data_IF_160091505468
#
_entry.id   IF_160091505468
#
_cell.length_a   1.000
_cell.length_b   1.000
_cell.length_c   1.000
_cell.angle_alpha   90.00
_cell.angle_beta   90.00
_cell.angle_gamma   90.00
#
_symmetry.space_group_name_H-M   'P 1'
#
loop_
_entity.id
_entity.type
_entity.pdbx_description
1 polymer ?
#
# COMPACT_ATOMS: atom_id res chain seq x y z
N UNK A 1 -28.60 -11.02 -16.99
CA UNK A 1 -30.04 -9.78 -16.42
C UNK A 1 -28.84 -9.08 -16.58
N UNK A 2 -27.95 -7.64 -17.13
CA UNK A 2 -27.67 -6.47 -16.89
C UNK A 2 -27.78 -5.49 -16.00
N UNK A 3 -27.92 -5.51 -14.80
CA UNK A 3 -28.67 -4.41 -14.52
C UNK A 3 -28.10 -3.05 -15.16
N UNK A 4 -28.83 -2.83 -15.54
CA UNK A 4 -28.62 -1.20 -16.51
C UNK A 4 -28.33 -0.28 -15.22
N UNK A 5 -27.65 0.49 -14.99
CA UNK A 5 -27.66 2.11 -14.18
C UNK A 5 -27.59 2.58 -14.59
N UNK A 6 -28.37 3.97 -13.52
CA UNK A 6 -28.16 5.57 -13.74
C UNK A 6 -27.16 6.19 -13.02
N UNK A 7 -26.66 7.14 -13.71
CA UNK A 7 -25.69 8.08 -13.29
C UNK A 7 -25.94 9.59 -13.48
N UNK A 8 -26.03 10.45 -12.46
CA UNK A 8 -26.00 12.02 -12.24
C UNK A 8 -24.59 13.10 -12.57
N UNK A 9 -24.50 13.22 -13.62
CA UNK A 9 -22.90 13.81 -13.49
C UNK A 9 -23.29 15.52 -13.24
N UNK A 10 -22.83 15.97 -12.19
CA UNK A 10 -23.01 17.37 -11.58
C UNK A 10 -21.56 18.33 -12.06
N UNK A 11 -21.95 19.41 -13.27
CA UNK A 11 -21.02 20.33 -13.35
C UNK A 11 -21.34 21.48 -12.62
N UNK A 12 -19.83 21.52 -12.21
CA UNK A 12 -19.25 22.52 -10.83
C UNK A 12 -19.23 24.56 -11.57
N UNK A 13 -20.89 24.19 -11.95
CA UNK A 13 -20.97 25.81 -12.50
C UNK A 13 -22.14 26.61 -11.63
N UNK A 14 -22.22 27.86 -11.52
CA UNK A 14 -22.78 28.93 -10.90
C UNK A 14 -24.45 28.60 -11.43
N UNK A 15 -25.57 28.71 -10.52
CA UNK A 15 -26.87 28.43 -11.06
C UNK A 15 -27.11 29.69 -12.31
N UNK A 16 -27.71 29.41 -13.41
CA UNK A 16 -27.90 30.55 -14.50
C UNK A 16 -27.25 30.41 -15.40
N UNK A 17 -25.99 29.62 -15.52
CA UNK A 17 -24.69 29.49 -16.72
C UNK A 17 -25.24 28.38 -17.24
N UNK A 18 -25.51 28.63 -19.05
CA UNK A 18 -25.67 27.96 -20.07
C UNK A 18 -25.20 26.87 -20.02
N UNK A 19 -25.06 26.03 -19.92
CA UNK A 19 -24.10 24.48 -19.92
C UNK A 19 -24.22 23.65 -21.14
N UNK A 20 -23.17 23.22 -21.42
CA UNK A 20 -23.40 22.18 -22.64
C UNK A 20 -22.14 20.43 -21.93
N UNK A 21 -22.71 20.04 -22.61
CA UNK A 21 -21.49 18.39 -22.12
C UNK A 21 -21.11 17.62 -23.75
N UNK A 22 -20.20 17.38 -23.41
CA UNK A 22 -18.77 16.63 -24.46
C UNK A 22 -19.17 14.80 -23.67
N UNK A 23 -18.72 14.31 -24.02
CA UNK A 23 -18.32 13.09 -23.95
C UNK A 23 -16.96 12.65 -25.33
N UNK A 24 -16.12 12.32 -24.54
CA UNK A 24 -14.83 12.11 -25.47
C UNK A 24 -14.69 13.33 -26.55
N UNK A 25 -15.06 14.47 -26.44
CA UNK A 25 -14.52 15.33 -27.00
C UNK A 25 -16.00 16.28 -27.88
N UNK A 26 -16.98 14.70 -28.19
CA UNK A 26 -18.16 15.48 -29.20
C UNK A 26 -19.29 15.39 -28.60
N UNK A 27 -19.88 16.41 -28.49
CA UNK A 27 -21.14 16.60 -28.08
C UNK A 27 -22.00 15.46 -27.56
N UNK A 28 -22.65 15.35 -26.69
CA UNK A 28 -23.57 14.80 -25.94
C UNK A 28 -25.12 14.46 -26.54
N UNK A 29 -25.18 15.42 -27.36
CA UNK A 29 -26.44 15.73 -28.06
C UNK A 29 -26.36 15.05 -29.60
N UNK A 30 -25.74 14.51 -29.58
CA UNK A 30 -25.25 13.43 -31.37
C UNK A 30 -26.57 12.32 -31.15
N UNK A 31 -26.99 11.77 -32.29
CA UNK A 31 -28.37 11.06 -32.28
C UNK A 31 -27.53 9.56 -31.28
N UNK A 32 -26.55 9.30 -31.33
CA UNK A 32 -26.20 8.14 -30.89
C UNK A 32 -26.57 7.97 -29.15
N UNK A 33 -25.82 9.30 -28.41
CA UNK A 33 -26.58 9.29 -26.91
C UNK A 33 -27.86 9.99 -26.48
N UNK A 34 -27.93 10.83 -27.46
CA UNK A 34 -29.63 11.59 -27.38
C UNK A 34 -30.80 11.04 -26.89
N UNK A 35 -31.14 9.72 -26.61
CA UNK A 35 -32.11 8.75 -26.41
C UNK A 35 -31.80 8.08 -24.67
N UNK A 36 -30.52 8.34 -24.13
CA UNK A 36 -30.10 8.31 -22.52
C UNK A 36 -29.73 8.78 -21.80
N UNK A 37 -29.53 10.20 -22.25
CA UNK A 37 -29.06 11.45 -22.11
C UNK A 37 -30.06 12.53 -21.46
N UNK A 38 -30.24 13.17 -20.36
CA UNK A 38 -30.94 14.03 -20.30
C UNK A 38 -30.41 15.17 -19.60
N UNK A 39 -30.45 16.40 -20.32
CA UNK A 39 -29.71 17.62 -19.25
C UNK A 39 -31.05 18.43 -18.65
N UNK A 40 -30.38 19.01 -16.91
CA UNK A 40 -31.09 19.10 -16.12
C UNK A 40 -30.46 20.21 -15.52
N UNK A 41 -30.17 21.81 -16.42
CA UNK A 41 -29.59 22.69 -15.87
C UNK A 41 -28.07 21.84 -16.07
N UNK A 42 -27.19 22.00 -14.24
CA UNK A 42 -26.08 22.16 -14.64
C UNK A 42 -26.08 20.66 -14.64
N UNK A 43 -26.66 19.75 -14.57
CA UNK A 43 -26.58 18.16 -14.28
C UNK A 43 -27.29 17.06 -15.79
N UNK A 44 -26.06 15.99 -15.71
CA UNK A 44 -26.47 15.51 -16.99
C UNK A 44 -26.78 14.08 -16.35
N UNK A 45 -28.40 13.50 -16.72
CA UNK A 45 -28.63 12.17 -16.41
C UNK A 45 -28.46 11.79 -17.23
N UNK A 46 -27.84 10.21 -17.02
CA UNK A 46 -27.58 9.36 -17.90
C UNK A 46 -28.33 8.00 -17.65
N UNK A 47 -29.29 7.02 -18.40
CA UNK A 47 -29.96 6.37 -18.38
C UNK A 47 -29.59 5.19 -18.70
N UNK A 48 -29.70 3.66 -18.64
CA UNK A 48 -29.30 2.73 -19.28
C UNK A 48 -27.34 2.93 -19.33
N UNK A 49 -26.91 2.90 -18.79
CA UNK A 49 -25.52 3.36 -18.73
C UNK A 49 -25.00 1.94 -19.07
N UNK A 50 -24.03 1.74 -20.55
CA UNK A 50 -23.88 0.60 -20.60
C UNK A 50 -22.11 1.08 -20.80
N UNK A 51 -21.58 -0.66 -21.67
CA UNK A 51 -20.17 0.15 -21.75
C UNK A 51 -19.69 1.22 -22.96
N UNK A 52 -20.58 1.59 -23.89
CA UNK A 52 -20.41 2.71 -24.88
C UNK A 52 -20.64 3.90 -24.05
N UNK A 53 -20.97 4.13 -23.16
CA UNK A 53 -20.92 5.39 -22.24
C UNK A 53 -19.90 5.24 -20.79
N UNK A 54 -18.95 4.70 -21.28
CA UNK A 54 -17.75 4.84 -20.50
C UNK A 54 -16.57 5.52 -21.17
N UNK A 55 -16.35 6.73 -20.51
CA UNK A 55 -15.58 7.63 -20.67
C UNK A 55 -15.30 8.94 -19.98
N UNK A 56 -15.06 9.68 -21.02
CA UNK A 56 -14.98 11.34 -20.33
C UNK A 56 -15.44 11.80 -20.78
N UNK A 57 -16.23 12.37 -19.68
CA UNK A 57 -17.88 13.65 -19.74
C UNK A 57 -17.04 15.26 -19.25
N UNK A 58 -17.22 16.12 -19.97
CA UNK A 58 -16.63 17.26 -19.55
C UNK A 58 -17.82 18.21 -19.97
N UNK A 59 -18.23 19.53 -18.82
CA UNK A 59 -18.93 20.36 -18.89
C UNK A 59 -18.53 21.75 -19.34
N UNK A 60 -18.95 22.68 -20.32
CA UNK A 60 -18.85 23.44 -20.86
C UNK A 60 -19.22 24.69 -20.79
N UNK A 61 -18.72 25.71 -20.79
CA UNK A 61 -19.99 27.28 -21.01
C UNK A 61 -19.21 28.13 -21.54
N UNK A 62 -19.73 28.94 -22.41
CA UNK A 62 -19.16 29.81 -23.42
C UNK A 62 -17.83 29.99 -24.06
N UNK A 63 -17.23 28.33 -24.47
CA UNK A 63 -16.59 27.93 -25.12
C UNK A 63 -14.98 27.36 -24.06
N UNK A 64 -15.45 27.38 -22.38
CA UNK A 64 -14.61 26.92 -21.68
C UNK A 64 -14.73 26.20 -20.90
N UNK A 65 -14.48 25.08 -20.80
CA UNK A 65 -14.51 23.68 -19.90
C UNK A 65 -14.38 24.39 -18.50
N UNK A 66 -15.01 24.03 -17.56
CA UNK A 66 -15.85 24.15 -16.62
C UNK A 66 -15.47 22.84 -15.39
N UNK A 67 -15.66 21.61 -15.69
CA UNK A 67 -15.52 20.58 -15.17
C UNK A 67 -15.36 19.48 -15.90
N UNK A 68 -15.12 18.03 -15.62
CA UNK A 68 -14.83 17.14 -15.59
C UNK A 68 -14.82 15.83 -15.09
N UNK A 69 -15.54 14.47 -15.20
CA UNK A 69 -15.64 13.65 -14.79
C UNK A 69 -15.43 12.69 -15.82
N UNK A 70 -14.57 11.51 -15.15
CA UNK A 70 -14.79 10.49 -16.16
C UNK A 70 -15.68 9.01 -15.60
N UNK A 71 -16.33 8.36 -16.57
CA UNK A 71 -17.15 7.32 -16.17
C UNK A 71 -16.64 6.22 -16.25
N UNK A 72 -15.59 5.39 -15.40
CA UNK A 72 -14.95 4.43 -16.17
C UNK A 72 -15.36 3.12 -15.98
N UNK A 73 -14.90 2.34 -16.77
CA UNK A 73 -15.91 0.99 -16.29
C UNK A 73 -15.63 -0.19 -15.33
N UNK A 74 -17.14 -0.42 -14.42
CA UNK A 74 -16.64 -0.67 -13.13
C UNK A 74 -16.69 -1.94 -13.41
N UNK A 75 -15.61 -3.44 -13.25
CA UNK A 75 -15.43 -4.68 -13.63
C UNK A 75 -15.81 -5.15 -12.15
N UNK A 76 -16.09 -4.19 -11.02
CA UNK A 76 -16.22 -5.00 -9.94
C UNK A 76 -17.72 -4.42 -9.09
N UNK A 77 -18.29 -4.94 -7.67
CA UNK A 77 -19.89 -4.58 -7.43
C UNK A 77 -19.57 -3.56 -6.23
N UNK A 78 -20.29 -2.69 -6.66
CA UNK A 78 -20.59 -1.60 -5.72
C UNK A 78 -19.68 -1.35 -4.65
N UNK A 79 -18.98 0.01 -5.05
CA UNK A 79 -18.21 1.18 -4.44
C UNK A 79 -19.12 1.99 -3.65
N UNK A 80 -19.72 2.36 -2.13
CA UNK A 80 -20.39 3.16 -1.41
C UNK A 80 -19.03 4.19 -0.96
N UNK A 81 -19.07 5.52 -1.60
CA UNK A 81 -17.77 6.42 -1.42
C UNK A 81 -17.80 6.81 -0.19
N UNK A 82 -16.41 6.41 0.33
CA UNK A 82 -16.07 6.95 1.99
C UNK A 82 -14.65 7.85 1.38
N UNK A 83 -14.88 9.13 2.53
CA UNK A 83 -14.00 10.09 2.08
C UNK A 83 -12.57 9.97 2.42
N UNK A 84 -11.84 10.62 0.96
CA UNK A 84 -10.66 11.25 0.75
C UNK A 84 -9.75 9.93 0.98
N UNK A 85 -9.30 9.82 -0.14
CA UNK A 85 -7.97 8.84 -0.73
C UNK A 85 -6.97 9.81 -1.19
N UNK A 86 -5.78 9.73 -1.28
CA UNK A 86 -4.71 10.13 -1.20
C UNK A 86 -4.71 9.40 -2.96
N UNK A 87 -4.95 10.39 -4.00
CA UNK A 87 -4.32 9.45 -5.42
C UNK A 87 -2.76 9.53 -5.94
N UNK A 88 -2.26 8.45 -6.03
CA UNK A 88 -0.58 8.86 -6.28
C UNK A 88 -0.79 8.49 -8.20
N UNK A 89 -0.09 9.91 -8.50
CA UNK A 89 0.18 9.40 -10.69
C UNK A 89 1.69 8.45 -10.65
N UNK A 90 1.66 8.20 -11.65
CA UNK A 90 2.48 7.63 -12.10
C UNK A 90 3.39 8.59 -13.48
N UNK A 91 3.70 9.81 -12.89
CA UNK A 91 4.00 10.82 -14.25
C UNK A 91 5.46 10.69 -14.21
N UNK A 92 6.13 9.39 -14.14
CA UNK A 92 7.64 9.42 -13.89
C UNK A 92 7.82 7.90 -13.97
N UNK A 93 9.29 7.35 -14.78
CA UNK A 93 9.33 5.72 -15.04
C UNK A 93 9.56 5.45 -13.15
N UNK A 94 8.70 4.55 -12.97
CA UNK A 94 8.39 3.48 -12.21
C UNK A 94 9.75 2.71 -11.91
N UNK A 95 11.05 3.46 -10.90
CA UNK A 95 11.97 2.68 -11.09
C UNK A 95 11.85 1.29 -9.89
N UNK A 96 10.97 0.42 -10.75
CA UNK A 96 11.25 -1.02 -10.20
C UNK A 96 10.62 -1.69 -8.83
N UNK A 97 9.76 -0.47 -7.92
CA UNK A 97 9.73 -0.52 -7.00
C UNK A 97 8.49 -0.49 -6.04
N UNK A 98 7.51 -0.23 -6.97
CA UNK A 98 5.84 -0.05 -7.09
C UNK A 98 5.78 1.39 -6.32
N UNK A 99 4.33 1.64 -6.25
CA UNK A 99 3.92 2.44 -4.57
C UNK A 99 3.92 2.05 -3.53
N UNK A 100 4.39 3.03 -2.39
CA UNK A 100 4.67 3.16 -1.25
C UNK A 100 3.39 4.01 -0.56
N UNK A 101 2.62 3.45 0.14
CA UNK A 101 1.80 3.78 1.15
C UNK A 101 1.53 3.91 2.38
N UNK A 102 1.54 4.89 3.30
CA UNK A 102 1.32 4.97 4.43
C UNK A 102 0.34 5.31 5.40
N UNK A 103 -0.12 3.16 6.04
CA UNK A 103 -1.77 3.55 6.73
C UNK A 103 -1.74 3.46 7.89
N UNK A 104 -2.39 4.73 8.56
CA UNK A 104 -2.37 4.69 10.26
C UNK A 104 -4.13 3.97 10.42
N UNK A 105 -3.55 3.25 11.90
CA UNK A 105 -4.47 2.70 12.49
C UNK A 105 -4.67 3.09 14.12
N UNK A 106 -5.63 2.68 14.37
CA UNK A 106 -5.83 2.45 15.72
C UNK A 106 -5.81 1.60 17.05
N UNK A 107 -5.52 0.47 16.30
CA UNK A 107 -5.31 -0.99 16.77
C UNK A 107 -4.60 -0.89 17.76
N UNK A 108 -4.81 -1.41 19.45
CA UNK A 108 -3.98 -1.50 20.23
C UNK A 108 -2.86 -2.56 20.10
N UNK A 109 -1.47 -2.20 20.48
CA UNK A 109 -0.54 -3.04 20.10
C UNK A 109 -0.32 -4.41 21.02
N UNK A 110 -1.25 -4.09 22.27
CA UNK A 110 -1.26 -5.10 23.37
C UNK A 110 -2.52 -6.02 23.58
N UNK A 111 -3.45 -5.76 22.28
CA UNK A 111 -5.03 -6.29 22.30
C UNK A 111 -4.65 -7.41 21.20
N UNK A 112 -5.27 -8.51 21.10
CA UNK A 112 -5.49 -9.42 20.72
C UNK A 112 -6.40 -9.01 19.60
N UNK A 113 -5.93 -9.11 17.91
CA UNK A 113 -6.80 -8.76 16.47
C UNK A 113 -7.99 -9.58 16.57
N UNK A 114 -9.16 -9.21 16.69
CA UNK A 114 -10.43 -9.91 16.42
C UNK A 114 -11.47 -10.27 15.13
N UNK A 115 -10.54 -8.66 14.58
CA UNK A 115 -11.08 -8.76 13.17
C UNK A 115 -10.11 -7.97 12.16
N UNK A 116 -9.75 -8.20 11.15
CA UNK A 116 -9.08 -7.92 10.04
C UNK A 116 -8.86 -6.80 9.43
N UNK A 117 -7.53 -5.96 9.05
CA UNK A 117 -8.09 -4.96 8.44
C UNK A 117 -8.14 -5.26 7.35
N UNK A 118 -9.27 -4.08 6.48
CA UNK A 118 -9.65 -4.33 5.39
C UNK A 118 -8.79 -3.14 4.53
N UNK A 119 -7.60 -3.11 3.46
CA UNK A 119 -7.63 -2.32 2.47
C UNK A 119 -7.64 -2.32 1.46
N UNK A 120 -8.63 -1.37 0.59
CA UNK A 120 -8.71 -1.43 -0.84
C UNK A 120 -7.88 -0.24 -1.57
N UNK A 121 -7.44 -1.05 -2.57
CA UNK A 121 -6.51 0.02 -3.42
C UNK A 121 -7.72 -0.04 -4.96
N UNK A 122 -7.76 1.51 -5.09
CA UNK A 122 -8.70 1.85 -6.34
C UNK A 122 -7.02 2.11 -7.47
N UNK A 123 -7.38 1.61 -8.94
CA UNK A 123 -6.82 2.25 -9.12
C UNK A 123 -7.55 2.80 -10.73
N UNK A 124 -7.32 3.87 -11.54
CA UNK A 124 -7.75 4.86 -12.56
C UNK A 124 -6.63 4.90 -13.50
N UNK A 125 -6.79 3.96 -14.91
CA UNK A 125 -6.35 4.68 -15.82
C UNK A 125 -7.41 4.99 -17.18
N UNK A 126 -7.48 6.15 -17.97
CA UNK A 126 -8.11 6.67 -18.82
C UNK A 126 -9.83 6.23 -18.72
N UNK A 127 -10.01 5.12 -18.83
CA UNK A 127 -10.90 3.98 -19.49
C UNK A 127 -11.05 2.74 -17.90
N UNK A 128 -10.00 2.94 -17.77
CA UNK A 128 -9.96 1.18 -16.44
C UNK A 128 -10.25 1.75 -15.13
N UNK A 129 -10.89 1.20 -14.46
CA UNK A 129 -10.92 1.25 -12.92
C UNK A 129 -10.69 -0.38 -12.29
N UNK A 130 -9.63 -0.87 -12.48
CA UNK A 130 -9.57 -1.55 -11.10
C UNK A 130 -9.82 -1.64 -9.90
N UNK A 131 -10.06 -2.49 -8.77
CA UNK A 131 -10.20 -2.30 -7.43
C UNK A 131 -9.73 -3.49 -7.09
N UNK A 132 -8.60 -3.78 -5.76
CA UNK A 132 -8.41 -4.72 -5.15
C UNK A 132 -8.60 -5.00 -3.41
N UNK A 133 -8.98 -5.32 -2.86
CA UNK A 133 -9.30 -5.51 -1.32
C UNK A 133 -8.51 -6.55 -1.27
N UNK A 134 -7.65 -6.34 0.16
CA UNK A 134 -7.06 -7.04 0.72
C UNK A 134 -7.23 -7.22 2.59
N UNK A 135 -7.37 -8.57 3.08
CA UNK A 135 -7.72 -8.73 4.30
C UNK A 135 -6.60 -9.09 4.80
N UNK A 136 -6.25 -9.10 5.98
CA UNK A 136 -4.88 -9.39 7.40
C UNK A 136 -5.59 -8.96 8.51
N UNK A 137 -4.95 -9.28 9.38
CA UNK A 137 -4.06 -8.84 10.56
C UNK A 137 -3.17 -8.40 10.37
N UNK A 138 -2.91 -7.43 11.43
CA UNK A 138 -1.55 -6.55 11.77
C UNK A 138 -0.33 -7.68 12.03
N UNK A 139 -0.78 -9.03 12.73
CA UNK A 139 0.40 -10.27 13.16
C UNK A 139 0.77 -10.56 11.95
N UNK A 140 0.07 -11.02 11.08
CA UNK A 140 0.32 -11.79 9.80
C UNK A 140 1.65 -10.87 8.88
N UNK A 141 2.07 -9.44 8.84
CA UNK A 141 2.42 -8.80 7.97
C UNK A 141 3.88 -7.76 9.06
N UNK A 142 3.85 -8.61 10.12
CA UNK A 142 5.15 -8.40 11.04
C UNK A 142 6.29 -8.31 10.38
N UNK A 143 7.38 -7.60 9.47
CA UNK A 143 9.09 -7.89 9.47
C UNK A 143 9.42 -6.45 10.53
N UNK A 144 10.51 -7.21 11.42
CA UNK A 144 11.35 -5.93 11.99
C UNK A 144 12.13 -5.41 10.48
N UNK A 145 12.87 -4.55 11.27
CA UNK A 145 13.90 -4.08 10.47
C UNK A 145 15.31 -4.87 11.26
N UNK A 146 16.50 -4.82 10.14
CA UNK A 146 17.57 -5.02 10.75
C UNK A 146 17.65 -4.94 11.83
N UNK A 147 18.27 -5.36 13.21
CA UNK A 147 18.66 -5.71 14.54
C UNK A 147 20.23 -5.03 14.19
N UNK A 148 21.42 -4.20 15.67
CA UNK A 148 21.96 -3.80 15.65
C UNK A 148 22.88 -4.37 16.42
N UNK A 149 24.09 -4.97 16.13
CA UNK A 149 25.31 -5.66 17.20
C UNK A 149 25.76 -4.36 18.02
N UNK A 150 25.39 -4.37 18.90
CA UNK A 150 25.75 -3.42 20.22
C UNK A 150 26.80 -3.42 20.84
N UNK A 151 27.07 -4.69 21.52
CA UNK A 151 28.79 -5.26 21.64
C UNK A 151 28.86 -6.66 21.49
N UNK A 152 30.10 -6.84 21.49
CA UNK A 152 30.98 -8.08 21.18
C UNK A 152 32.08 -8.42 22.15
N UNK A 153 31.57 -9.47 23.52
CA UNK A 153 32.07 -9.75 24.99
C UNK A 153 32.96 -10.91 24.89
N UNK A 154 34.05 -11.08 25.64
CA UNK A 154 34.77 -12.41 25.23
C UNK A 154 34.36 -13.14 26.70
N UNK A 155 34.17 -14.05 26.68
CA UNK A 155 33.32 -14.88 28.11
C UNK A 155 33.96 -16.51 27.52
N UNK A 156 35.20 -16.92 28.33
CA UNK A 156 35.94 -17.96 28.33
C UNK A 156 36.37 -18.71 26.70
N UNK A 157 35.80 -19.54 26.47
CA UNK A 157 36.13 -20.04 24.36
C UNK A 157 35.34 -19.26 23.38
N UNK A 158 34.29 -18.46 24.18
CA UNK A 158 33.06 -18.11 23.35
C UNK A 158 33.28 -16.51 23.86
N UNK A 159 32.38 -15.80 22.53
CA UNK A 159 31.74 -14.52 22.20
C UNK A 159 30.51 -14.31 22.78
N UNK A 160 30.21 -13.32 23.59
CA UNK A 160 28.79 -12.88 23.94
C UNK A 160 28.61 -12.02 22.82
N UNK A 161 27.17 -12.00 22.09
CA UNK A 161 27.01 -11.22 21.28
C UNK A 161 25.54 -10.05 21.58
N UNK A 162 25.93 -9.38 22.05
CA UNK A 162 24.86 -8.18 22.25
C UNK A 162 23.64 -7.63 21.26
N UNK A 163 22.89 -8.08 21.24
CA UNK A 163 21.95 -7.68 20.08
C UNK A 163 20.64 -6.10 20.74
N UNK A 164 20.96 -5.16 19.79
CA UNK A 164 19.45 -3.54 20.00
C UNK A 164 18.69 -4.01 19.31
N UNK A 165 17.68 -4.53 19.38
CA UNK A 165 16.24 -4.26 18.65
C UNK A 165 16.30 -2.91 17.44
N UNK A 166 15.85 -2.80 16.61
CA UNK A 166 15.54 -1.69 15.48
C UNK A 166 15.02 -0.77 16.45
N UNK A 167 15.70 0.47 15.91
CA UNK A 167 14.53 1.50 16.55
C UNK A 167 13.44 2.18 16.27
N UNK A 168 12.81 1.49 14.96
CA UNK A 168 11.57 1.31 14.82
C UNK A 168 10.63 0.25 15.28
N UNK A 169 11.67 -0.65 16.37
CA UNK A 169 10.46 -1.87 16.94
C UNK A 169 9.78 -1.52 17.75
N UNK A 170 8.72 -2.17 18.35
CA UNK A 170 8.06 -1.45 19.43
C UNK A 170 8.46 -1.53 20.66
N UNK A 171 8.07 -0.70 21.47
CA UNK A 171 8.16 -0.54 23.08
C UNK A 171 7.16 -1.00 24.11
N UNK A 172 7.50 -1.49 24.91
CA UNK A 172 8.64 -1.65 25.49
C UNK A 172 9.46 -3.62 25.54
N UNK A 173 10.57 -3.29 25.30
CA UNK A 173 11.12 -4.74 24.57
C UNK A 173 11.12 -5.94 26.08
N UNK A 174 10.80 -5.54 27.06
CA UNK A 174 9.96 -6.45 27.63
C UNK A 174 8.62 -7.44 27.64
N UNK A 175 8.10 -6.89 26.67
CA UNK A 175 6.72 -7.23 25.87
C UNK A 175 7.12 -7.23 24.77
N UNK A 176 7.46 -6.20 23.85
CA UNK A 176 8.04 -6.82 22.39
C UNK A 176 9.01 -7.20 22.30
N UNK A 177 9.52 -8.70 22.57
CA UNK A 177 10.34 -9.58 22.33
C UNK A 177 10.74 -10.12 21.12
N UNK A 178 12.54 -9.98 20.68
CA UNK A 178 12.65 -10.62 19.45
C UNK A 178 13.39 -11.46 19.76
N UNK A 179 13.35 -12.80 18.84
CA UNK A 179 14.32 -13.73 18.98
C UNK A 179 15.33 -13.16 17.46
N UNK A 180 16.79 -13.77 17.76
CA UNK A 180 17.76 -13.53 16.51
C UNK A 180 17.97 -14.91 16.29
N UNK A 181 19.23 -14.56 15.07
CA UNK A 181 19.59 -15.28 14.21
C UNK A 181 21.04 -14.53 14.41
N UNK A 182 22.12 -15.68 14.94
CA UNK A 182 23.48 -14.73 14.15
C UNK A 182 24.04 -16.04 13.06
N UNK A 183 24.39 -14.97 12.42
CA UNK A 183 25.32 -16.01 11.13
C UNK A 183 26.60 -15.65 11.02
N UNK A 184 27.14 -15.95 11.29
CA UNK A 184 28.97 -15.65 11.43
C UNK A 184 30.50 -16.58 10.45
N UNK A 185 31.04 -16.18 10.28
CA UNK A 185 32.05 -16.80 9.88
C UNK A 185 33.26 -17.64 10.56
N UNK A 186 33.89 -18.73 10.55
CA UNK A 186 35.12 -19.10 11.20
C UNK A 186 36.45 -18.23 10.64
N UNK A 187 37.32 -18.70 11.81
CA UNK A 187 38.97 -17.76 10.63
C UNK A 187 39.71 -19.39 10.27
N UNK A 188 39.12 -20.02 11.01
CA UNK A 188 39.96 -21.42 10.32
C UNK A 188 40.00 -21.80 9.05
N UNK A 189 38.89 -21.65 8.54
CA UNK A 189 38.10 -21.88 7.16
C UNK A 189 37.37 -21.91 6.63
N UNK A 190 37.24 -20.14 6.87
CA UNK A 190 36.24 -19.20 6.62
C UNK A 190 34.61 -19.77 6.18
N UNK A 191 34.44 -20.82 7.25
CA UNK A 191 32.72 -21.39 6.51
C UNK A 191 31.46 -21.03 7.59
N UNK A 192 30.53 -20.41 7.04
CA UNK A 192 29.46 -19.78 7.55
C UNK A 192 28.53 -20.83 8.44
N UNK A 193 28.31 -20.41 9.63
CA UNK A 193 27.41 -21.10 10.63
C UNK A 193 26.80 -20.03 11.28
N UNK A 194 25.25 -20.63 11.68
CA UNK A 194 24.09 -19.74 11.85
C UNK A 194 23.92 -20.31 13.37
N UNK A 195 23.81 -19.76 14.38
CA UNK A 195 23.31 -19.65 15.48
C UNK A 195 21.95 -19.20 15.97
N UNK A 196 21.31 -19.64 16.98
CA UNK A 196 20.44 -18.93 17.80
C UNK A 196 20.42 -18.48 18.86
N UNK A 197 21.86 -18.75 19.43
CA UNK A 197 22.14 -18.35 20.45
C UNK A 197 22.97 -17.06 20.47
N UNK A 198 23.04 -16.59 21.64
CA UNK A 198 23.96 -15.25 21.53
C UNK A 198 25.26 -15.52 21.88
N UNK A 199 26.00 -16.50 22.36
CA UNK A 199 26.98 -16.59 22.57
C UNK A 199 27.31 -17.85 21.73
N UNK A 200 28.54 -17.11 20.91
CA UNK A 200 29.76 -17.84 19.39
C UNK A 200 30.86 -17.98 19.80
N UNK A 201 31.22 -18.90 19.02
CA UNK A 201 32.94 -19.37 19.88
C UNK A 201 33.69 -17.98 19.01
N UNK A 202 34.78 -17.60 19.62
CA UNK A 202 35.54 -16.81 19.73
C UNK A 202 36.50 -16.87 18.28
N UNK A 203 36.80 -18.40 17.99
CA UNK A 203 37.04 -18.43 16.74
C UNK A 203 36.26 -17.66 15.36
N UNK A 204 35.17 -17.57 15.48
CA UNK A 204 34.55 -16.09 14.37
C UNK A 204 35.46 -15.09 14.17
N UNK A 205 35.62 -14.95 12.97
CA UNK A 205 36.12 -13.69 12.11
C UNK A 205 35.31 -12.11 11.71
N UNK A 206 33.99 -12.74 11.67
CA UNK A 206 32.72 -11.78 11.53
C UNK A 206 31.08 -12.29 11.48
N UNK A 207 30.46 -11.22 12.03
CA UNK A 207 29.00 -11.93 12.29
C UNK A 207 28.32 -11.15 11.40
N UNK A 208 27.12 -11.25 11.17
CA UNK A 208 25.76 -10.44 11.28
C UNK A 208 24.74 -11.35 11.82
N UNK A 209 23.49 -10.04 11.80
CA UNK A 209 22.44 -10.55 12.93
C UNK A 209 20.91 -10.62 11.96
N UNK A 210 20.05 -11.19 12.62
CA UNK A 210 17.94 -10.50 12.27
C UNK A 210 17.76 -10.84 12.99
N UNK A 211 15.98 -10.90 13.01
CA UNK A 211 15.51 -10.28 14.17
C UNK A 211 14.25 -11.23 13.67
N UNK A 212 13.27 -11.95 14.48
CA UNK A 212 11.57 -12.08 14.06
C UNK A 212 10.87 -12.10 15.49
N UNK A 213 9.29 -11.46 15.35
CA UNK A 213 8.91 -11.79 16.67
C UNK A 213 8.40 -12.89 16.60
N UNK A 214 8.85 -14.30 18.01
CA UNK A 214 8.77 -15.26 18.08
C UNK A 214 7.15 -15.65 18.39
N UNK A 215 6.22 -15.11 18.85
CA UNK A 215 5.11 -15.72 19.07
C UNK A 215 4.03 -14.94 18.10
N UNK A 216 4.36 -14.43 16.75
CA UNK A 216 3.44 -14.50 15.41
C UNK A 216 4.30 -14.81 14.46
N UNK A 217 3.53 -15.15 13.24
CA UNK A 217 3.77 -15.47 12.09
C UNK A 217 4.44 -14.50 11.18
N UNK A 218 5.58 -14.31 12.15
CA UNK A 218 6.32 -12.87 11.62
C UNK A 218 7.61 -13.59 10.22
N UNK A 219 8.00 -12.67 9.67
CA UNK A 219 9.13 -12.65 8.46
C UNK A 219 9.89 -12.50 9.63
N UNK A 220 11.41 -12.85 8.61
CA UNK A 220 12.63 -12.47 9.36
C UNK A 220 12.65 -11.16 8.81
N UNK A 221 13.95 -10.34 9.59
CA UNK A 221 14.33 -9.03 9.05
C UNK A 221 14.98 -9.64 7.99
N UNK A 222 15.61 -8.52 7.43
CA UNK A 222 17.13 -8.56 6.59
C UNK A 222 17.98 -8.32 7.47
N UNK A 223 19.31 -9.13 6.90
CA UNK A 223 20.42 -9.25 7.49
C UNK A 223 21.54 -8.12 8.22
N UNK A 224 21.45 -7.83 9.09
CA UNK A 224 22.53 -6.83 9.24
C UNK A 224 23.91 -6.62 8.79
N UNK A 225 24.52 -5.09 8.32
CA UNK A 225 25.53 -5.37 7.31
C UNK A 225 26.44 -6.53 8.47
N UNK A 226 27.67 -6.70 7.84
CA UNK A 226 28.76 -7.30 8.87
C UNK A 226 29.52 -6.95 9.11
N UNK A 227 29.66 -7.22 10.66
CA UNK A 227 30.80 -6.78 11.41
C UNK A 227 31.77 -7.42 11.74
N UNK A 228 33.06 -7.08 11.63
CA UNK A 228 34.40 -8.16 10.98
C UNK A 228 35.12 -7.57 12.97
N UNK A 229 34.80 -8.88 13.16
CA UNK A 229 35.44 -8.65 15.02
C UNK A 229 37.63 -8.63 14.83
N UNK A 230 37.84 -7.59 15.36
CA UNK A 230 39.31 -7.13 15.77
C UNK A 230 39.30 -7.94 16.60
N UNK A 231 39.95 -9.08 16.52
CA UNK A 231 40.86 -9.70 17.48
C UNK A 231 42.13 -8.67 18.16
#
# INVERSE_FOLDING_TARGET
>A
MERNGSAILTCNSTPDTAITWKFNGDPVEDEAFRQYTTQNGPDLNLSQVDFTMFGHYSCWSEGRMLSSVYLPRNRGTGAKRLKSCQWVTSDGPVHGGGFQFQLSHSLSPYAEENTMLEVTVEAIDDLIFDRKTKKFFLREIIQPNSPKIAKCEDVGENLMVTIEPPSNWSTPHSFFTLEHQIHYRLLDNNQDRFSSSTLIPKTASSLRVRSRDPLVLSTWSQWSPWKNLTQ
#
